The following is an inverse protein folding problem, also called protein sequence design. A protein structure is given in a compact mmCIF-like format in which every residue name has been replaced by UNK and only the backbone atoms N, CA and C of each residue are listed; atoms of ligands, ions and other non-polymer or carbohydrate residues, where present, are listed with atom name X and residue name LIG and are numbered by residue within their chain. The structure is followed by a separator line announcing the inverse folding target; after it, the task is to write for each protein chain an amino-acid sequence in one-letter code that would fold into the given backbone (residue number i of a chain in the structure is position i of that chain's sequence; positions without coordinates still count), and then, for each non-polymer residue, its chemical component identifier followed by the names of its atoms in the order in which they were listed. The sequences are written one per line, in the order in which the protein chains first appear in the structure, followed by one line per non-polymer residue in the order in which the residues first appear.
data_IF_147887210689
#
_entry.id   IF_147887210689
#
_cell.length_a   1.000
_cell.length_b   1.000
_cell.length_c   1.000
_cell.angle_alpha   90.00
_cell.angle_beta   90.00
_cell.angle_gamma   90.00
#
_symmetry.space_group_name_H-M   'P 1'
#
loop_
_entity.id
_entity.type
_entity.pdbx_description
1 polymer ?
#
# COMPACT_ATOMS: atom_id res chain seq x y z
N UNK A 1 19.34 7.56 9.92
CA UNK A 1 20.64 6.71 10.30
C UNK A 1 19.95 5.47 10.92
N UNK A 2 20.08 4.43 10.70
CA UNK A 2 19.64 3.26 11.58
C UNK A 2 20.28 2.84 12.76
N UNK A 3 21.47 3.36 13.23
CA UNK A 3 21.97 4.00 14.69
C UNK A 3 21.23 3.99 15.56
N UNK A 4 21.25 5.19 15.16
CA UNK A 4 20.38 6.62 15.85
C UNK A 4 18.71 6.09 16.61
N UNK A 5 18.48 4.66 16.35
CA UNK A 5 16.44 4.52 16.61
C UNK A 5 16.74 3.54 18.25
N UNK A 6 18.16 3.24 18.43
CA UNK A 6 18.50 2.61 19.77
C UNK A 6 18.63 4.01 21.31
N UNK A 7 18.50 4.64 20.66
CA UNK A 7 18.76 5.42 22.14
C UNK A 7 17.49 5.62 22.52
N UNK A 8 17.40 5.41 24.41
CA UNK A 8 16.38 5.06 24.92
C UNK A 8 16.08 6.90 24.83
N UNK A 9 16.74 7.54 24.69
CA UNK A 9 16.15 9.15 24.59
C UNK A 9 15.36 9.47 23.79
N UNK A 10 15.54 9.30 22.51
CA UNK A 10 14.94 9.06 21.37
C UNK A 10 13.55 8.92 21.19
N UNK A 11 13.15 7.26 21.60
CA UNK A 11 12.30 6.93 22.08
C UNK A 11 11.02 8.08 22.32
N UNK A 12 11.76 8.43 23.15
CA UNK A 12 10.77 9.38 24.60
C UNK A 12 10.35 10.55 23.84
N UNK A 13 10.88 11.67 22.62
CA UNK A 13 10.72 12.05 22.00
C UNK A 13 9.69 11.76 20.85
N UNK A 14 10.26 10.63 20.39
CA UNK A 14 9.06 10.27 19.27
C UNK A 14 7.85 10.08 20.06
N UNK A 15 7.52 9.94 21.39
CA UNK A 15 6.56 9.31 21.85
C UNK A 15 5.40 10.42 22.16
N UNK A 16 6.75 11.50 22.52
CA UNK A 16 5.60 13.31 22.85
C UNK A 16 5.17 13.82 21.11
N UNK A 17 6.03 13.05 20.27
CA UNK A 17 4.94 13.75 19.13
C UNK A 17 4.41 12.61 19.08
N UNK A 18 3.86 11.90 19.01
CA UNK A 18 2.86 11.13 19.15
C UNK A 18 1.49 11.27 19.84
N UNK A 19 2.07 12.13 20.86
CA UNK A 19 0.85 12.72 21.52
C UNK A 19 -0.05 14.08 21.43
N UNK A 20 0.55 14.62 20.10
CA UNK A 20 0.09 15.95 19.15
C UNK A 20 -0.41 15.30 17.94
N UNK A 21 0.39 14.33 17.58
CA UNK A 21 0.21 13.78 15.74
C UNK A 21 -1.59 13.50 15.44
N UNK A 22 -1.68 14.11 14.53
CA UNK A 22 -2.92 13.69 13.81
C UNK A 22 -2.71 12.30 13.33
N UNK A 23 -1.63 12.08 12.39
CA UNK A 23 -1.54 10.81 11.65
C UNK A 23 -0.05 10.19 11.90
N UNK A 24 -0.15 9.03 11.83
CA UNK A 24 1.32 8.35 11.93
C UNK A 24 1.14 7.55 10.94
N UNK A 25 2.32 7.26 9.93
CA UNK A 25 2.77 6.81 8.78
C UNK A 25 3.73 6.32 8.99
N UNK A 26 3.63 4.86 8.87
CA UNK A 26 5.30 3.52 8.58
C UNK A 26 4.71 2.96 7.73
N UNK A 27 6.10 2.74 6.99
CA UNK A 27 6.08 1.66 5.60
C UNK A 27 7.41 0.45 5.85
N UNK A 28 7.39 0.05 7.36
CA UNK A 28 8.21 -0.86 8.07
C UNK A 28 8.10 -1.79 7.68
N UNK A 29 8.67 -3.07 7.78
CA UNK A 29 7.88 -4.51 7.39
C UNK A 29 7.48 -4.91 8.71
N UNK A 30 6.41 -5.65 8.43
CA UNK A 30 5.26 -6.24 9.47
C UNK A 30 6.11 -6.73 11.06
N UNK A 31 5.52 -6.27 11.93
CA UNK A 31 6.24 -6.20 13.80
C UNK A 31 7.28 -5.29 13.87
N UNK A 32 7.66 -5.10 13.30
CA UNK A 32 9.12 -4.14 13.27
C UNK A 32 8.63 -2.45 14.29
N UNK A 33 7.66 -2.03 14.04
CA UNK A 33 6.86 -1.30 14.66
C UNK A 33 6.84 -1.22 16.28
N UNK A 34 6.05 -2.73 16.27
CA UNK A 34 6.06 -3.64 17.79
C UNK A 34 7.00 -3.73 18.32
N UNK A 35 8.41 -3.81 18.15
CA UNK A 35 9.74 -4.11 18.26
C UNK A 35 10.18 -3.27 19.49
N UNK A 36 10.06 -1.77 18.39
CA UNK A 36 10.31 -0.69 19.03
C UNK A 36 9.43 -0.02 19.90
N UNK A 37 8.33 -0.58 20.52
CA UNK A 37 7.51 -0.08 21.43
C UNK A 37 6.79 1.15 20.78
N UNK A 38 6.45 0.80 18.99
CA UNK A 38 5.51 2.03 18.38
C UNK A 38 4.67 1.57 17.55
N UNK A 39 3.91 0.18 18.25
CA UNK A 39 3.07 -0.27 17.32
C UNK A 39 1.57 0.39 17.36
N UNK A 40 0.95 -0.32 17.07
CA UNK A 40 -0.79 0.39 17.17
C UNK A 40 -1.44 0.35 18.39
N UNK A 41 -1.07 -0.39 19.18
CA UNK A 41 -2.03 -0.59 20.40
C UNK A 41 -0.84 0.48 21.30
N UNK A 42 0.34 0.58 21.13
CA UNK A 42 1.25 1.21 22.10
C UNK A 42 1.09 2.96 22.08
N UNK A 43 0.53 3.19 20.47
CA UNK A 43 0.64 3.98 20.17
C UNK A 43 -1.40 5.10 20.74
N UNK A 44 -2.01 4.00 20.71
CA UNK A 44 -3.22 4.37 21.05
C UNK A 44 -3.47 4.45 22.66
N UNK A 45 -2.61 3.77 23.32
CA UNK A 45 -2.63 4.41 24.78
C UNK A 45 -2.03 5.94 25.00
N UNK A 46 -0.86 6.02 23.77
CA UNK A 46 -0.29 7.38 24.16
C UNK A 46 -1.56 8.58 23.35
N UNK A 47 -2.06 8.19 22.31
CA UNK A 47 -2.69 9.49 21.57
C UNK A 47 -4.17 8.34 21.21
N UNK A 48 -5.48 7.94 21.54
CA UNK A 48 -6.50 7.38 21.10
C UNK A 48 -6.92 8.37 19.99
N UNK A 49 -6.59 9.65 20.00
CA UNK A 49 -7.04 10.14 18.55
C UNK A 49 -6.56 10.07 17.11
N UNK A 50 -5.26 9.22 17.08
CA UNK A 50 -3.89 8.84 16.43
C UNK A 50 -4.96 7.91 15.11
N UNK A 51 -5.03 8.70 13.79
CA UNK A 51 -5.00 8.01 12.94
C UNK A 51 -3.50 6.77 12.33
N UNK A 52 -3.66 5.86 12.85
CA UNK A 52 -2.42 4.40 12.30
C UNK A 52 -2.17 3.99 10.81
N UNK A 53 -1.20 4.63 10.30
CA UNK A 53 -1.50 3.99 8.76
C UNK A 53 -0.15 3.52 8.35
N UNK A 54 0.07 1.96 8.60
CA UNK A 54 1.20 1.06 8.11
C UNK A 54 0.91 0.66 6.39
N UNK A 55 2.01 0.86 5.76
CA UNK A 55 2.06 0.42 4.34
C UNK A 55 3.34 -0.67 4.22
N UNK A 56 2.84 -1.88 3.60
CA UNK A 56 3.87 -2.91 3.09
C UNK A 56 3.54 -3.28 1.77
N UNK A 57 4.28 -4.19 1.41
CA UNK A 57 4.61 -4.89 -0.02
C UNK A 57 3.17 -5.74 -0.34
N UNK A 58 2.93 -7.15 0.81
CA UNK A 58 1.71 -8.00 0.38
C UNK A 58 0.40 -8.21 1.21
N UNK A 59 0.68 -7.25 2.70
CA UNK A 59 -0.48 -6.93 3.24
C UNK A 59 0.11 -7.80 5.08
N UNK A 60 -0.57 -8.03 5.52
CA UNK A 60 -0.14 -8.44 6.65
C UNK A 60 -0.71 -9.71 7.34
N UNK A 61 -1.43 -10.78 6.38
CA UNK A 61 -1.47 -11.76 6.10
C UNK A 61 -1.09 -12.71 4.70
N UNK A 62 -1.03 -13.94 4.88
CA UNK A 62 -0.62 -15.00 3.69
C UNK A 62 0.69 -15.11 3.39
N UNK A 63 0.86 -15.98 2.70
CA UNK A 63 2.33 -16.72 2.41
C UNK A 63 3.53 -15.46 1.87
N UNK A 64 3.09 -14.44 1.53
CA UNK A 64 3.92 -13.01 1.69
C UNK A 64 4.35 -12.14 2.22
N UNK A 65 3.50 -12.08 3.14
CA UNK A 65 3.34 -11.08 4.74
C UNK A 65 4.70 -10.78 4.67
N UNK A 66 5.37 -11.40 4.66
CA UNK A 66 6.93 -10.90 5.61
C UNK A 66 8.18 -10.86 4.54
N UNK A 67 7.50 -11.31 3.27
CA UNK A 67 8.85 -11.02 2.00
C UNK A 67 9.47 -9.10 2.23
N UNK A 68 10.42 -9.17 1.21
CA UNK A 68 10.69 -8.11 0.87
C UNK A 68 9.50 -7.10 -0.28
N UNK A 69 9.22 -6.12 -0.65
CA UNK A 69 9.05 -5.79 -1.93
C UNK A 69 10.10 -4.33 -1.78
N UNK A 70 9.51 -4.53 -3.79
CA UNK A 70 10.34 -3.25 -3.97
C UNK A 70 9.35 -3.13 -5.02
N UNK A 71 9.29 -1.79 -6.10
CA UNK A 71 8.38 -1.35 -7.08
C UNK A 71 8.35 -2.23 -8.13
N UNK A 72 9.06 -2.83 -8.49
CA UNK A 72 9.09 -3.91 -9.71
C UNK A 72 9.16 -5.18 -9.42
N UNK A 73 9.08 -5.69 -8.40
CA UNK A 73 9.03 -6.52 -7.57
C UNK A 73 7.00 -6.85 -8.04
N UNK A 74 6.24 -5.62 -7.07
CA UNK A 74 5.32 -5.23 -6.99
C UNK A 74 4.65 -5.81 -8.74
N UNK A 75 5.27 -4.60 -9.56
CA UNK A 75 4.64 -4.65 -11.07
C UNK A 75 4.77 -6.20 -11.43
N UNK A 76 5.77 -6.78 -11.17
CA UNK A 76 5.53 -8.33 -12.06
C UNK A 76 4.07 -9.32 -11.49
N UNK A 77 4.47 -8.64 -9.74
CA UNK A 77 2.94 -9.92 -9.02
C UNK A 77 1.49 -9.20 -8.99
N UNK A 78 1.94 -7.83 -9.93
CA UNK A 78 0.34 -7.51 -10.00
C UNK A 78 -0.15 -7.40 -11.53
N UNK A 79 0.80 -8.37 -12.48
CA UNK A 79 0.10 -8.29 -13.64
C UNK A 79 0.65 -7.05 -14.33
N UNK A 80 1.25 -6.07 -14.28
CA UNK A 80 1.85 -4.89 -14.92
C UNK A 80 2.57 -5.25 -15.85
N UNK A 81 3.76 -6.07 -15.96
CA UNK A 81 4.56 -6.20 -16.92
C UNK A 81 3.89 -7.31 -17.67
N UNK A 82 2.62 -7.69 -17.45
CA UNK A 82 1.95 -8.87 -18.97
C UNK A 82 1.55 -7.66 -19.64
N UNK A 83 0.46 -6.91 -18.68
CA UNK A 83 -0.23 -5.84 -19.43
C UNK A 83 0.73 -5.18 -20.06
N UNK A 84 2.12 -4.66 -19.82
CA UNK A 84 2.74 -4.05 -20.84
C UNK A 84 3.56 -4.41 -21.49
N UNK A 85 3.32 -5.89 -21.88
CA UNK A 85 4.54 -6.53 -22.65
C UNK A 85 3.82 -6.43 -24.56
N UNK A 86 4.51 -5.91 -24.95
CA UNK A 86 4.60 -6.35 -26.58
C UNK A 86 5.12 -8.30 -26.96
N UNK A 87 3.87 -8.75 -27.42
CA UNK A 87 4.54 -9.80 -27.92
C UNK A 87 5.54 -11.47 -27.13
N UNK A 88 4.81 -11.78 -25.68
CA UNK A 88 5.57 -13.20 -25.57
C UNK A 88 6.75 -12.43 -24.41
N UNK A 89 7.38 -11.57 -24.18
CA UNK A 89 7.91 -10.86 -23.18
C UNK A 89 8.05 -9.74 -22.09
N UNK A 90 7.52 -9.96 -21.10
CA UNK A 90 7.47 -9.46 -20.17
C UNK A 90 8.03 -7.91 -20.48
N UNK A 91 7.59 -6.88 -19.67
CA UNK A 91 7.85 -5.34 -19.80
C UNK A 91 8.04 -4.74 -18.47
N UNK A 92 8.91 -4.07 -17.81
CA UNK A 92 8.54 -3.00 -16.95
C UNK A 92 8.33 -2.03 -17.54
N UNK A 93 7.52 -1.05 -16.61
CA UNK A 93 7.14 0.35 -16.75
C UNK A 93 8.61 0.85 -15.74
N UNK A 94 9.06 1.68 -17.04
CA UNK A 94 10.49 2.52 -16.78
C UNK A 94 9.70 3.59 -15.39
N UNK A 95 8.94 3.36 -14.79
CA UNK A 95 8.95 4.18 -13.58
C UNK A 95 8.50 3.18 -12.22
N UNK A 96 8.56 4.29 -10.99
CA UNK A 96 8.30 3.54 -9.87
C UNK A 96 6.45 3.77 -10.01
N UNK A 97 5.83 3.03 -10.99
CA UNK A 97 4.47 2.71 -10.91
C UNK A 97 3.75 2.36 -9.53
N UNK A 98 4.17 1.37 -8.64
CA UNK A 98 3.28 0.97 -7.85
C UNK A 98 3.66 1.23 -6.84
N UNK A 99 4.82 2.05 -6.66
CA UNK A 99 5.02 2.65 -5.28
C UNK A 99 4.19 4.00 -5.28
N UNK A 100 3.77 4.84 -6.16
CA UNK A 100 3.61 6.01 -6.91
C UNK A 100 1.59 5.74 -6.27
N UNK A 101 1.31 4.76 -7.21
CA UNK A 101 -0.25 4.38 -6.53
C UNK A 101 -0.16 4.14 -5.35
N UNK A 102 0.83 3.73 -4.67
CA UNK A 102 0.27 3.03 -3.41
C UNK A 102 0.61 4.41 -2.84
N UNK A 103 1.53 5.26 -2.78
CA UNK A 103 0.59 6.53 -2.48
C UNK A 103 -0.40 7.83 -2.69
N UNK A 104 -0.42 7.48 -3.53
CA UNK A 104 -1.97 7.83 -4.00
C UNK A 104 -3.11 7.65 -3.27
N UNK A 105 -3.02 6.16 -3.08
CA UNK A 105 -4.12 5.19 -2.46
C UNK A 105 -3.97 5.67 -0.83
N UNK A 106 -3.12 5.86 -0.21
CA UNK A 106 -2.68 6.52 1.32
C UNK A 106 -2.84 7.43 1.20
N UNK A 107 -2.93 8.72 0.77
CA UNK A 107 -3.54 9.76 0.95
C UNK A 107 -4.73 9.85 0.58
N UNK A 108 -5.47 9.23 -0.23
CA UNK A 108 -6.85 9.24 -0.66
C UNK A 108 -7.53 8.26 0.85
N UNK A 109 -7.10 7.57 1.49
CA UNK A 109 -7.57 6.41 2.66
C UNK A 109 -6.98 7.48 3.89
N UNK A 110 -5.76 8.05 3.94
CA UNK A 110 -5.65 9.22 4.65
C UNK A 110 -6.84 10.64 5.00
N UNK A 111 -7.42 10.87 3.88
CA UNK A 111 -8.16 11.77 3.82
C UNK A 111 -9.43 11.50 4.10
N UNK A 112 -9.54 10.32 3.62
CA UNK A 112 -11.17 9.67 4.15
C UNK A 112 -11.57 9.29 5.66
N UNK A 113 -10.44 8.65 6.37
CA UNK A 113 -9.68 8.59 7.95
C UNK A 113 -10.41 9.76 8.43
N UNK A 114 -9.48 10.65 7.87
CA UNK A 114 -9.55 12.32 8.91
C UNK A 114 -11.27 12.69 8.36
N UNK A 115 -11.90 12.64 7.59
CA UNK A 115 -13.06 13.02 7.43
C UNK A 115 -13.88 12.16 8.35
N UNK A 116 -13.98 11.22 8.57
CA UNK A 116 -14.50 10.15 9.41
C UNK A 116 -14.21 10.56 10.55
N UNK A 117 -12.89 10.99 11.27
CA UNK A 117 -12.82 10.87 12.51
C UNK A 117 -13.06 11.88 12.93
N UNK A 118 -13.41 13.31 11.83
CA UNK A 118 -14.03 14.55 12.32
C UNK A 118 -15.46 14.56 12.74
N UNK A 119 -15.89 13.66 12.07
CA UNK A 119 -17.60 13.18 12.13
C UNK A 119 -17.90 12.11 12.84
N UNK A 120 -17.11 11.58 13.34
CA UNK A 120 -17.34 9.89 14.51
C UNK A 120 -16.73 10.43 15.73
N UNK A 121 -15.77 11.34 15.63
CA UNK A 121 -14.47 11.26 16.90
C UNK A 121 -13.67 10.07 17.32
N UNK A 122 -14.12 8.85 15.73
CA UNK A 122 -13.13 7.61 15.83
C UNK A 122 -11.95 7.67 14.79
N UNK A 123 -11.22 7.33 15.36
CA UNK A 123 -9.60 7.58 14.65
C UNK A 123 -9.48 5.88 14.17
N UNK A 124 -9.14 5.53 13.00
CA UNK A 124 -9.07 3.95 12.50
C UNK A 124 -7.28 3.90 12.29
N UNK A 125 -7.69 2.62 12.29
CA UNK A 125 -6.57 1.91 11.69
C UNK A 125 -6.61 2.12 10.10
N UNK A 126 -5.19 2.03 9.74
CA UNK A 126 -4.99 2.00 8.16
C UNK A 126 -3.68 0.88 8.05
N UNK A 127 -4.20 -0.33 7.10
CA UNK A 127 -3.49 -1.12 6.72
C UNK A 127 -3.56 -1.27 4.91
N UNK A 128 -2.53 -0.75 4.78
CA UNK A 128 -2.22 -0.50 2.93
C UNK A 128 -1.39 -1.11 2.49
N UNK A 129 -1.26 -2.32 1.33
CA UNK A 129 -0.47 -2.80 0.61
C UNK A 129 -0.15 -2.30 -0.52
N UNK A 130 0.78 -2.73 -1.46
CA UNK A 130 1.26 -2.28 -2.26
C UNK A 130 0.94 -3.31 -3.77
N UNK A 131 0.81 -4.13 -3.13
CA UNK A 131 -0.05 -5.49 -4.17
C UNK A 131 -1.34 -5.32 -4.56
N UNK A 132 -1.94 -4.77 -3.24
CA UNK A 132 -3.82 -4.64 -3.64
C UNK A 132 -4.01 -3.13 -4.26
N UNK A 133 -2.80 -2.15 -3.89
CA UNK A 133 -3.35 -0.30 -4.81
C UNK A 133 -2.90 -0.97 -5.66
N UNK A 134 -1.99 -1.84 -6.98
CA UNK A 134 -1.52 -1.53 -7.59
C UNK A 134 -2.57 -2.87 -8.77
N UNK A 135 -2.99 -4.05 -8.02
CA UNK A 135 -4.41 -4.72 -8.81
C UNK A 135 -5.36 -4.34 -8.81
N UNK A 136 -5.98 -3.40 -7.58
CA UNK A 136 -7.09 -2.52 -7.71
C UNK A 136 -6.86 -1.57 -8.90
N UNK A 137 -5.41 -0.55 -9.66
CA UNK A 137 -5.53 0.22 -10.00
C UNK A 137 -5.15 -0.26 -11.56
N UNK A 138 -4.92 -1.56 -11.61
CA UNK A 138 -4.89 -2.29 -12.75
C UNK A 138 -6.08 -2.91 -13.05
N UNK A 139 -6.76 -3.47 -12.56
CA UNK A 139 -8.06 -4.23 -12.63
C UNK A 139 -8.75 -3.96 -14.12
N UNK A 140 -9.33 -2.93 -14.35
CA UNK A 140 -10.01 -2.57 -15.07
C UNK A 140 -9.58 -3.04 -16.78
N UNK A 141 -8.24 -2.79 -16.13
CA UNK A 141 -7.35 -2.86 -17.93
C UNK A 141 -6.69 -4.41 -18.00
N UNK A 142 -6.35 -5.02 -16.79
CA UNK A 142 -5.73 -6.30 -17.09
C UNK A 142 -5.83 -7.34 -16.72
N UNK A 143 -7.28 -7.33 -16.05
CA UNK A 143 -7.84 -8.88 -15.23
C UNK A 143 -8.91 -9.03 -15.58
N UNK A 144 -9.77 -8.25 -16.58
CA UNK A 144 -11.03 -8.36 -17.06
C UNK A 144 -11.24 -9.72 -17.68
N UNK A 145 -10.50 -10.48 -18.51
CA UNK A 145 -10.25 -11.68 -18.87
C UNK A 145 -10.52 -12.74 -18.14
N UNK A 146 -9.10 -12.07 -16.70
CA UNK A 146 -8.67 -13.57 -15.86
C UNK A 146 -10.19 -13.73 -15.11
N UNK A 147 -10.99 -13.16 -15.15
CA UNK A 147 -12.50 -12.68 -13.78
C UNK A 147 -13.38 -14.04 -14.40
N UNK A 148 -13.55 -14.16 -15.61
CA UNK A 148 -14.43 -15.20 -16.33
C UNK A 148 -14.02 -16.52 -15.74
N UNK A 149 -15.57 -16.96 -15.66
CA UNK A 149 -15.57 -18.54 -15.26
C UNK A 149 -16.21 -19.09 -16.46
N UNK A 150 -16.59 -19.01 -17.36
CA UNK A 150 -17.55 -19.59 -18.12
C UNK A 150 -16.39 -19.64 -19.40
N UNK A 151 -16.14 -20.69 -19.76
CA UNK A 151 -15.06 -21.08 -20.47
C UNK A 151 -16.19 -21.01 -22.21
N UNK A 152 -17.54 -20.54 -22.24
CA UNK A 152 -18.14 -20.26 -23.10
C UNK A 152 -18.27 -18.71 -23.84
N UNK A 153 -17.78 -18.07 -22.59
CA UNK A 153 -17.50 -16.11 -23.13
C UNK A 153 -16.19 -16.05 -23.53
N UNK A 154 -16.66 -15.47 -25.03
CA UNK A 154 -15.61 -15.13 -25.75
C UNK A 154 -14.93 -13.77 -24.63
N UNK A 155 -13.55 -13.81 -24.88
CA UNK A 155 -12.52 -12.95 -24.14
C UNK A 155 -12.11 -12.11 -25.24
N UNK A 156 -11.67 -10.35 -24.49
CA UNK A 156 -12.08 -9.51 -25.00
C UNK A 156 -10.31 -9.76 -25.63
N UNK A 157 -10.08 -9.27 -27.14
CA UNK A 157 -8.37 -8.53 -27.14
C UNK A 157 -8.11 -7.76 -25.88
N UNK A 158 -6.56 -7.89 -26.07
CA UNK A 158 -5.99 -7.18 -24.87
C UNK A 158 -6.11 -5.73 -25.76
N UNK A 159 -6.34 -4.56 -24.77
CA UNK A 159 -6.68 -3.42 -24.65
C UNK A 159 -5.39 -2.61 -25.69
N UNK A 160 -5.59 -2.06 -27.18
CA UNK A 160 -4.54 -1.86 -27.85
C UNK A 160 -4.51 -0.33 -27.35
N UNK A 161 -4.14 0.42 -26.89
CA UNK A 161 -3.70 2.10 -26.88
C UNK A 161 -3.72 2.81 -28.19
N UNK A 162 -5.05 2.66 -29.03
CA UNK A 162 -4.88 3.72 -30.57
C UNK A 162 -4.74 5.08 -29.64
N UNK A 163 -3.61 5.85 -29.95
CA UNK A 163 -3.42 7.47 -29.53
C UNK A 163 -3.93 7.72 -30.45
N UNK A 164 -5.35 7.40 -31.47
CA UNK A 164 -5.67 8.05 -32.56
C UNK A 164 -6.90 9.10 -32.00
N UNK A 165 -7.63 8.51 -30.85
CA UNK A 165 -8.48 9.37 -30.72
C UNK A 165 -8.85 10.30 -29.43
N UNK A 166 -7.22 10.37 -28.94
CA UNK A 166 -6.58 11.87 -28.29
C UNK A 166 -6.46 12.76 -29.50
#
# INVERSE_FOLDING_TARGET
DVYKRQEKGDLEIVKKLISDADILINNFRPGVMEKIGLGESDCKKINSNLIYASINGFGNSGPYSSAPAYDHVVQAMAGATDIQSDLDEPAYIKTLLCDKITAYTVCQSLSSALFKRERTGIADRLNLSMIDSAVFFLWPDGMMNHTLLDDDVVTLPPLTLSLIHI
#
